data_IF_711981813137
#
_entry.id   IF_711981813137
#
_cell.length_a   1.000
_cell.length_b   1.000
_cell.length_c   1.000
_cell.angle_alpha   90.00
_cell.angle_beta   90.00
_cell.angle_gamma   90.00
#
_symmetry.space_group_name_H-M   'P 1'
#
loop_
_entity.id
_entity.type
_entity.pdbx_description
1 polymer ?
#
# COMPACT_ATOMS: atom_id res chain seq x y z
N UNK A 1 -74.58 -36.55 33.78
CA UNK A 1 -73.83 -36.33 34.27
C UNK A 1 -72.37 -35.68 33.17
N UNK A 2 -72.47 -34.40 32.86
CA UNK A 2 -71.79 -34.01 32.36
C UNK A 2 -70.53 -33.82 32.44
N UNK A 3 -69.55 -33.66 31.46
CA UNK A 3 -67.94 -32.84 31.75
C UNK A 3 -67.50 -32.18 30.37
N UNK A 4 -67.41 -30.76 30.50
CA UNK A 4 -66.89 -30.39 29.32
C UNK A 4 -65.62 -30.21 29.31
N UNK A 5 -64.76 -30.85 27.93
CA UNK A 5 -63.87 -30.14 27.92
C UNK A 5 -63.18 -28.73 27.04
N UNK A 6 -62.27 -27.91 27.93
CA UNK A 6 -61.94 -26.84 27.40
C UNK A 6 -61.06 -26.68 26.42
N UNK A 7 -60.93 -26.15 25.31
CA UNK A 7 -59.49 -26.33 24.31
C UNK A 7 -58.75 -25.23 25.00
N UNK A 8 -57.28 -25.83 25.32
CA UNK A 8 -56.25 -24.79 25.28
C UNK A 8 -55.77 -24.37 24.04
N UNK A 9 -55.54 -23.17 23.49
CA UNK A 9 -54.96 -22.60 22.35
C UNK A 9 -53.49 -22.02 22.37
N UNK A 10 -53.04 -22.84 22.30
CA UNK A 10 -51.26 -21.76 22.41
C UNK A 10 -51.00 -20.13 21.27
N UNK A 11 -50.84 -19.16 22.33
CA UNK A 11 -50.43 -17.88 21.67
C UNK A 11 -49.17 -18.01 21.20
N UNK A 12 -49.42 -17.29 20.03
CA UNK A 12 -48.54 -17.01 18.90
C UNK A 12 -47.22 -15.98 19.87
N UNK A 13 -46.59 -16.01 20.78
CA UNK A 13 -45.97 -14.59 21.23
C UNK A 13 -44.64 -15.40 21.37
N UNK A 14 -44.06 -16.45 21.04
CA UNK A 14 -42.70 -17.44 21.05
C UNK A 14 -41.93 -17.27 19.91
N UNK A 15 -42.14 -16.36 18.83
CA UNK A 15 -41.40 -16.61 17.56
C UNK A 15 -40.45 -15.08 17.11
N UNK A 16 -40.99 -14.34 17.71
CA UNK A 16 -40.09 -12.95 17.38
C UNK A 16 -39.10 -12.70 18.32
N UNK A 17 -38.49 -13.19 19.49
CA UNK A 17 -37.73 -13.39 20.54
C UNK A 17 -35.98 -13.92 19.58
N UNK A 18 -36.54 -15.06 18.88
CA UNK A 18 -35.48 -15.61 18.66
C UNK A 18 -34.68 -15.16 16.92
N UNK A 19 -34.95 -13.76 16.37
CA UNK A 19 -34.55 -13.78 15.46
C UNK A 19 -33.82 -12.21 15.71
N UNK A 20 -33.58 -11.62 16.82
CA UNK A 20 -32.59 -10.69 17.40
C UNK A 20 -31.41 -10.89 17.70
N UNK A 21 -30.98 -12.18 18.02
CA UNK A 21 -30.18 -12.45 18.79
C UNK A 21 -28.63 -13.19 17.25
N UNK A 22 -29.02 -13.00 16.46
CA UNK A 22 -28.44 -13.93 15.53
C UNK A 22 -27.25 -12.75 14.92
N UNK A 23 -27.16 -11.41 14.95
CA UNK A 23 -26.56 -10.38 14.71
C UNK A 23 -25.65 -9.88 15.57
N UNK A 24 -25.18 -10.90 16.62
CA UNK A 24 -24.17 -10.49 17.81
C UNK A 24 -22.77 -10.79 17.88
N UNK A 25 -22.31 -11.81 16.79
CA UNK A 25 -21.19 -12.24 16.68
C UNK A 25 -20.07 -11.17 16.66
N UNK A 26 -19.73 -10.01 17.55
CA UNK A 26 -19.17 -9.21 17.22
C UNK A 26 -17.92 -9.91 17.89
N UNK A 27 -16.84 -10.37 16.53
CA UNK A 27 -15.62 -10.65 16.31
C UNK A 27 -14.92 -9.63 17.13
N UNK A 28 -14.42 -9.58 18.47
CA UNK A 28 -14.02 -9.49 19.35
C UNK A 28 -12.20 -9.66 18.96
N UNK A 29 -12.26 -8.68 18.06
CA UNK A 29 -10.40 -8.89 17.32
C UNK A 29 -9.61 -7.61 18.00
N UNK A 30 -8.52 -8.25 18.79
CA UNK A 30 -7.60 -7.32 19.67
C UNK A 30 -7.49 -5.79 19.10
N UNK A 31 -8.08 -4.88 20.01
CA UNK A 31 -7.78 -3.34 19.71
C UNK A 31 -6.48 -3.37 19.13
N UNK A 32 -5.95 -3.30 17.93
CA UNK A 32 -4.48 -2.71 17.47
C UNK A 32 -5.27 -1.23 17.31
N UNK A 33 -4.37 -0.36 18.24
CA UNK A 33 -4.43 1.13 17.97
C UNK A 33 -4.14 1.57 16.33
N UNK A 34 -5.03 2.02 15.38
CA UNK A 34 -5.13 2.63 14.34
C UNK A 34 -3.86 3.93 15.05
N UNK A 35 -2.93 4.09 14.54
CA UNK A 35 -2.02 5.56 14.66
C UNK A 35 -2.92 6.49 13.76
N UNK A 36 -2.53 7.50 14.51
CA UNK A 36 -3.08 8.68 14.43
C UNK A 36 -3.07 8.74 12.63
N UNK A 37 -3.64 9.85 11.95
CA UNK A 37 -2.76 10.83 10.54
C UNK A 37 -3.07 12.24 10.92
N UNK A 38 -2.50 13.34 10.78
CA UNK A 38 -2.37 14.62 10.97
C UNK A 38 -1.41 14.96 9.80
N UNK A 39 -1.16 14.25 8.41
CA UNK A 39 -0.19 14.92 7.16
C UNK A 39 0.73 14.74 7.49
N UNK A 40 1.90 14.52 8.15
CA UNK A 40 3.06 14.30 8.46
C UNK A 40 3.76 13.11 7.99
N UNK A 41 2.98 12.07 8.22
CA UNK A 41 3.92 11.22 7.62
C UNK A 41 3.05 10.69 6.10
N UNK A 42 3.77 9.46 5.26
CA UNK A 42 3.47 9.45 3.83
C UNK A 42 1.65 8.80 4.15
N UNK A 43 0.57 9.33 3.26
CA UNK A 43 -0.70 9.15 3.13
C UNK A 43 -1.07 7.65 2.43
N UNK A 44 -0.03 7.25 1.37
CA UNK A 44 -0.27 6.01 1.06
C UNK A 44 0.30 4.92 2.27
N UNK A 45 1.31 5.24 2.75
CA UNK A 45 1.46 4.44 4.07
C UNK A 45 1.07 4.52 4.97
N UNK A 46 -0.39 5.20 5.48
CA UNK A 46 -0.88 5.33 6.28
C UNK A 46 -2.44 4.26 5.92
N UNK A 47 -2.62 4.42 4.15
CA UNK A 47 -3.76 4.01 3.86
C UNK A 47 -4.29 3.22 3.73
N UNK A 48 -2.38 2.72 3.69
CA UNK A 48 -1.82 0.55 2.85
C UNK A 48 -2.47 0.05 4.21
N UNK A 49 -1.92 0.77 5.49
CA UNK A 49 -2.53 0.14 7.24
C UNK A 49 -4.09 -0.03 6.91
N UNK A 50 -4.01 1.50 6.92
CA UNK A 50 -5.90 1.40 7.32
C UNK A 50 -6.29 0.48 6.78
N UNK A 51 -6.57 0.06 5.04
CA UNK A 51 -6.99 -0.70 4.47
C UNK A 51 -6.89 -2.42 4.81
N UNK A 52 -5.60 -2.15 5.28
CA UNK A 52 -5.23 -3.57 5.20
C UNK A 52 -5.85 -4.39 6.83
N UNK A 53 -5.77 -3.54 7.90
CA UNK A 53 -6.55 -3.57 8.85
C UNK A 53 -8.04 -3.93 8.61
N UNK A 54 -8.76 -3.07 8.08
CA UNK A 54 -10.26 -3.18 7.38
C UNK A 54 -10.45 -4.25 6.80
N UNK A 55 -9.74 -4.81 6.27
CA UNK A 55 -9.84 -5.68 5.37
C UNK A 55 -9.79 -7.12 6.25
N UNK A 56 -8.84 -7.29 7.28
CA UNK A 56 -8.88 -8.31 7.79
C UNK A 56 -9.51 -8.36 9.19
N UNK A 57 -10.22 -6.90 9.56
CA UNK A 57 -11.91 -6.90 10.34
C UNK A 57 -12.50 -7.06 9.45
N UNK A 58 -12.70 -6.87 8.48
CA UNK A 58 -14.26 -7.10 7.68
C UNK A 58 -15.24 -5.82 7.77
N UNK A 59 -14.25 -4.74 7.57
CA UNK A 59 -15.38 -3.70 7.68
C UNK A 59 -16.03 -2.96 7.05
N UNK A 60 -17.50 -3.50 7.07
CA UNK A 60 -18.28 -2.26 5.76
C UNK A 60 -17.44 -0.85 5.38
N UNK A 61 -17.88 -0.13 4.74
CA UNK A 61 -17.69 1.34 4.33
C UNK A 61 -17.90 2.02 4.98
N UNK A 62 -19.32 1.99 5.65
CA UNK A 62 -19.96 2.84 6.66
C UNK A 62 -18.34 2.80 8.24
N UNK A 63 -18.51 1.70 8.46
CA UNK A 63 -17.33 1.28 9.24
C UNK A 63 -15.99 1.93 9.14
N UNK A 64 -15.64 1.57 7.86
CA UNK A 64 -14.66 2.40 7.62
C UNK A 64 -13.83 3.61 7.72
N UNK A 65 -15.41 4.76 6.88
CA UNK A 65 -15.55 6.07 7.21
C UNK A 65 -15.30 6.55 9.00
N UNK A 66 -16.19 5.42 9.34
CA UNK A 66 -16.16 6.28 10.97
C UNK A 66 -14.78 5.72 11.57
N UNK A 67 -14.13 5.09 11.52
CA UNK A 67 -13.08 4.25 11.91
C UNK A 67 -11.72 5.44 11.00
N UNK A 68 -11.93 5.41 9.52
CA UNK A 68 -11.00 6.70 9.24
C UNK A 68 -11.13 8.24 9.71
N UNK A 69 -12.33 8.75 9.86
CA UNK A 69 -12.41 9.76 10.78
C UNK A 69 -11.99 10.16 11.92
N UNK A 70 -12.08 8.71 12.65
CA UNK A 70 -11.58 8.83 14.30
C UNK A 70 -10.05 8.82 13.94
N UNK A 71 -9.24 8.47 12.93
CA UNK A 71 -7.53 8.21 12.76
C UNK A 71 -7.28 9.30 12.55
N UNK A 72 -8.12 10.21 12.21
CA UNK A 72 -7.53 11.97 11.60
C UNK A 72 -7.43 12.76 12.89
N UNK A 73 -6.53 13.83 12.99
CA UNK A 73 -5.59 14.56 13.97
C UNK A 73 -5.81 15.83 12.64
N UNK A 74 -5.18 16.73 13.47
CA UNK A 74 -5.27 17.78 13.29
C UNK A 74 -3.94 17.85 12.64
N UNK A 75 -3.55 18.51 11.53
CA UNK A 75 -4.32 19.22 10.38
C UNK A 75 -5.45 18.50 9.70
N UNK A 76 -5.19 17.51 9.66
CA UNK A 76 -5.72 16.22 8.70
C UNK A 76 -7.57 16.30 8.62
N UNK A 77 -7.37 16.49 10.43
CA UNK A 77 -9.25 16.63 10.65
C UNK A 77 -9.66 17.89 9.99
N UNK A 78 -9.41 18.84 9.76
CA UNK A 78 -9.60 20.20 9.13
C UNK A 78 -10.14 19.76 7.70
N UNK A 79 -9.90 19.04 7.38
CA UNK A 79 -10.11 18.70 5.82
C UNK A 79 -12.42 18.19 6.23
N UNK A 80 -12.56 17.85 7.27
CA UNK A 80 -13.91 17.41 7.64
C UNK A 80 -14.62 18.39 7.47
N UNK A 81 -14.62 19.52 7.85
CA UNK A 81 -14.90 20.63 8.31
C UNK A 81 -15.72 21.12 6.74
N UNK A 82 -14.94 21.09 5.76
CA UNK A 82 -15.17 22.02 4.45
C UNK A 82 -15.99 20.50 2.98
N UNK A 83 -16.15 19.59 4.28
CA UNK A 83 -17.44 18.49 3.61
C UNK A 83 -18.83 19.16 3.50
N UNK A 84 -19.16 19.68 2.26
CA UNK A 84 -20.62 19.66 1.91
C UNK A 84 -21.41 18.21 1.73
N UNK A 85 -22.77 18.12 1.60
CA UNK A 85 -22.63 16.08 1.25
C UNK A 85 -22.57 15.64 1.71
N UNK A 86 -23.20 14.69 1.23
CA UNK A 86 -22.91 13.19 2.08
C UNK A 86 -21.69 12.89 2.05
N UNK A 87 -20.98 12.77 3.09
CA UNK A 87 -19.24 11.76 3.38
C UNK A 87 -19.41 10.60 3.59
N UNK A 88 -19.02 9.86 2.14
CA UNK A 88 -18.41 8.65 2.07
C UNK A 88 -17.39 8.61 2.08
N UNK A 89 -16.69 6.82 2.74
CA UNK A 89 -15.64 6.58 2.14
C UNK A 89 -14.55 6.68 1.54
N UNK A 90 -14.88 6.55 0.39
CA UNK A 90 -14.90 7.24 -0.74
C UNK A 90 -14.01 8.54 -1.15
N UNK A 91 -14.87 9.48 -1.39
CA UNK A 91 -15.47 10.84 -1.01
C UNK A 91 -13.79 11.66 -0.02
N UNK A 92 -14.31 10.98 1.09
CA UNK A 92 -12.93 11.21 2.20
C UNK A 92 -11.96 10.40 1.60
N UNK A 93 -11.13 9.56 1.29
CA UNK A 93 -10.19 9.57 1.06
C UNK A 93 -9.80 10.00 -0.42
N UNK A 94 -10.65 10.22 -1.69
CA UNK A 94 -10.41 11.09 -2.47
C UNK A 94 -9.56 12.34 -2.19
N UNK A 95 -10.61 13.08 -1.32
CA UNK A 95 -10.07 14.09 -0.65
C UNK A 95 -8.88 14.79 -0.02
N UNK A 96 -8.41 13.14 1.12
CA UNK A 96 -7.57 12.96 1.58
C UNK A 96 -6.10 12.90 0.99
N UNK A 97 -6.50 11.96 -0.17
CA UNK A 97 -5.28 12.15 -1.25
C UNK A 97 -5.03 13.27 -2.20
N UNK A 98 -5.61 14.14 -2.62
CA UNK A 98 -5.72 15.00 -3.66
C UNK A 98 -4.97 16.01 -2.58
N UNK A 99 -5.15 15.82 -1.07
CA UNK A 99 -4.29 17.02 -0.12
C UNK A 99 -3.12 16.75 0.36
N UNK A 100 -2.92 15.14 0.85
CA UNK A 100 -1.65 14.66 1.36
C UNK A 100 -1.08 13.72 0.59
N UNK A 101 -1.54 13.21 -0.53
CA UNK A 101 -1.04 12.22 -1.82
C UNK A 101 -0.03 13.07 -2.23
N UNK A 102 1.01 12.00 -2.53
CA UNK A 102 2.29 12.50 -3.51
C UNK A 102 1.78 12.96 -5.37
N UNK A 103 0.09 12.73 -5.71
CA UNK A 103 0.21 12.88 -7.14
C UNK A 103 0.88 14.40 -7.65
N UNK A 104 0.77 15.30 -6.69
CA UNK A 104 1.82 16.51 -7.48
C UNK A 104 3.20 16.31 -7.52
N UNK A 105 3.61 15.17 -6.93
CA UNK A 105 5.20 15.13 -6.75
C UNK A 105 5.53 13.64 -7.54
N UNK A 106 4.79 13.05 -8.21
CA UNK A 106 4.78 11.81 -9.16
C UNK A 106 5.53 12.65 -10.74
N UNK A 107 5.46 13.40 -11.01
CA UNK A 107 6.24 14.00 -12.08
C UNK A 107 7.71 14.38 -11.44
N UNK A 108 7.59 14.93 -10.52
CA UNK A 108 9.45 14.79 -10.04
C UNK A 108 10.11 13.21 -10.06
N UNK A 109 9.14 12.75 -9.55
CA UNK A 109 9.75 11.17 -9.30
C UNK A 109 9.65 10.68 -10.38
N UNK A 110 9.27 10.59 -11.44
CA UNK A 110 9.49 10.41 -12.64
C UNK A 110 11.02 11.03 -13.45
N UNK A 111 11.03 12.86 -13.53
CA UNK A 111 12.08 13.09 -13.71
C UNK A 111 13.06 12.72 -13.07
N UNK A 112 13.45 12.28 -11.99
CA UNK A 112 14.03 11.81 -11.25
C UNK A 112 14.67 10.58 -11.37
N UNK A 113 13.86 9.87 -11.64
CA UNK A 113 13.91 8.52 -12.17
C UNK A 113 14.42 8.66 -13.59
N UNK A 114 14.36 9.69 -14.52
CA UNK A 114 15.23 9.64 -15.91
C UNK A 114 16.31 10.33 -15.62
N UNK A 115 16.54 10.89 -14.95
CA UNK A 115 17.77 12.14 -15.03
C UNK A 115 18.82 10.77 -13.65
N UNK A 116 18.21 9.73 -13.22
CA UNK A 116 18.94 8.97 -12.09
C UNK A 116 20.32 8.36 -12.65
N UNK A 117 21.27 8.50 -12.31
CA UNK A 117 22.72 7.89 -12.21
C UNK A 117 23.41 7.60 -11.18
N UNK A 118 24.41 6.22 -10.94
CA UNK A 118 24.61 6.16 -10.38
C UNK A 118 26.30 6.86 -9.51
N UNK A 119 25.85 7.52 -8.21
CA UNK A 119 26.82 8.34 -7.70
C UNK A 119 28.19 7.72 -7.70
N UNK A 120 29.25 8.67 -7.38
CA UNK A 120 30.80 8.18 -7.02
C UNK A 120 30.55 7.69 -5.77
N UNK A 121 31.00 6.61 -5.71
CA UNK A 121 31.04 5.37 -3.97
C UNK A 121 29.53 4.87 -4.14
N UNK A 122 28.62 4.96 -4.69
CA UNK A 122 27.11 4.88 -4.46
C UNK A 122 27.43 2.81 -5.05
N UNK A 123 26.83 1.98 -4.03
CA UNK A 123 27.18 0.93 -4.74
C UNK A 123 25.70 0.64 -5.66
N UNK A 124 25.85 -0.04 -6.48
CA UNK A 124 24.68 -1.11 -7.23
C UNK A 124 23.28 -2.00 -5.84
N UNK A 125 23.13 -1.77 -4.78
CA UNK A 125 22.50 -2.11 -3.75
C UNK A 125 21.64 -0.63 -3.56
N UNK A 126 22.68 0.36 -3.30
CA UNK A 126 21.62 1.51 -2.90
C UNK A 126 21.20 2.08 -4.04
N UNK A 127 22.04 1.43 -5.33
CA UNK A 127 21.28 2.07 -6.63
C UNK A 127 19.72 1.95 -6.77
N UNK A 128 19.71 0.58 -6.53
CA UNK A 128 18.75 -0.77 -6.86
C UNK A 128 17.42 -0.27 -6.14
N UNK A 129 17.86 0.35 -4.37
CA UNK A 129 17.10 0.61 -3.37
C UNK A 129 16.46 2.11 -3.85
N UNK A 130 16.80 2.91 -4.26
CA UNK A 130 16.62 4.03 -4.80
C UNK A 130 15.67 4.43 -6.18
N UNK A 131 16.16 3.39 -6.99
CA UNK A 131 15.56 3.35 -8.50
C UNK A 131 13.80 2.67 -8.04
N UNK A 132 13.78 1.46 -7.36
CA UNK A 132 12.41 1.24 -6.67
C UNK A 132 11.53 2.02 -6.19
N UNK A 133 11.95 2.76 -5.06
CA UNK A 133 11.51 3.79 -4.40
C UNK A 133 11.38 4.97 -5.33
N UNK A 134 11.87 5.45 -6.34
CA UNK A 134 11.97 6.61 -7.30
C UNK A 134 10.63 5.80 -8.10
N UNK A 135 10.88 4.88 -8.12
CA UNK A 135 9.09 3.55 -9.12
C UNK A 135 8.24 4.08 -8.19
N UNK A 136 8.12 3.31 -7.59
CA UNK A 136 7.15 3.15 -6.68
C UNK A 136 6.07 4.52 -6.43
N UNK A 137 7.15 5.71 -6.30
CA UNK A 137 6.63 6.86 -5.50
C UNK A 137 6.00 7.29 -7.44
N UNK A 138 6.69 7.62 -8.58
CA UNK A 138 6.42 7.87 -9.73
C UNK A 138 5.19 7.05 -10.45
N UNK A 139 4.98 6.04 -9.88
CA UNK A 139 4.13 5.35 -10.72
C UNK A 139 3.24 3.95 -9.41
N UNK A 140 2.37 5.38 -8.69
CA UNK A 140 1.87 4.33 -7.53
C UNK A 140 0.71 3.12 -7.64
N UNK A 141 -0.16 3.83 -9.00
CA UNK A 141 -0.74 3.07 -9.78
C UNK A 141 -0.41 2.02 -10.62
N UNK A 142 0.58 1.19 -10.54
CA UNK A 142 0.66 0.15 -11.09
C UNK A 142 1.16 -0.79 -10.21
N UNK A 143 0.98 -2.31 -10.49
CA UNK A 143 1.61 -3.10 -9.90
C UNK A 143 3.21 -3.58 -9.43
N UNK A 144 3.54 -4.34 -9.01
CA UNK A 144 5.20 -3.89 -8.60
C UNK A 144 5.53 -5.12 -9.30
N UNK A 145 4.95 -5.76 -10.25
CA UNK A 145 5.56 -6.69 -11.62
C UNK A 145 5.73 -5.58 -12.53
N UNK A 146 4.90 -4.80 -12.97
CA UNK A 146 4.78 -3.79 -14.22
C UNK A 146 5.68 -3.17 -13.50
N UNK A 147 5.98 -2.37 -12.87
CA UNK A 147 6.77 -1.10 -12.27
C UNK A 147 8.27 -1.97 -12.58
N UNK A 148 8.23 -2.65 -12.05
CA UNK A 148 9.66 -3.91 -11.98
C UNK A 148 10.26 -3.49 -14.03
N UNK A 149 9.12 -4.45 -14.44
CA UNK A 149 9.82 -4.64 -15.96
C UNK A 149 9.53 -3.41 -16.96
N UNK A 150 8.77 -2.72 -16.61
CA UNK A 150 8.59 -1.45 -17.49
C UNK A 150 9.46 -0.40 -17.18
N UNK A 151 10.13 -0.15 -15.64
CA UNK A 151 10.54 0.96 -15.43
C UNK A 151 12.19 1.03 -14.50
N UNK A 152 12.06 -0.34 -13.87
CA UNK A 152 13.17 -0.21 -12.68
C UNK A 152 14.41 -0.91 -13.02
N UNK A 153 13.77 -2.24 -13.64
CA UNK A 153 14.89 -2.68 -14.56
C UNK A 153 15.78 -2.18 -15.53
N UNK A 154 14.60 -1.03 -16.69
CA UNK A 154 15.67 -0.42 -17.81
C UNK A 154 16.35 0.89 -16.96
N UNK A 155 15.45 1.45 -15.92
CA UNK A 155 16.48 2.40 -15.70
C UNK A 155 17.84 2.14 -14.55
N UNK A 156 17.86 0.95 -14.60
CA UNK A 156 19.05 0.19 -13.82
C UNK A 156 20.13 -0.13 -14.53
N UNK A 157 19.64 -0.43 -15.92
CA UNK A 157 20.69 -0.45 -16.92
C UNK A 157 21.60 0.78 -17.50
N UNK A 158 20.25 1.88 -17.38
CA UNK A 158 20.93 3.02 -17.86
C UNK A 158 21.30 4.32 -16.95
N UNK A 159 21.34 3.72 -15.24
CA UNK A 159 22.08 4.66 -14.44
C UNK A 159 22.66 4.11 -13.97
N UNK A 160 23.53 2.32 -14.30
CA UNK A 160 25.18 1.93 -14.05
C UNK A 160 25.85 2.98 -14.77
N UNK A 161 26.98 3.38 -13.93
CA UNK A 161 28.29 3.90 -14.73
C UNK A 161 29.09 3.28 -15.72
N UNK A 162 29.58 2.33 -14.95
CA UNK A 162 30.53 1.29 -15.88
C UNK A 162 29.61 0.62 -16.89
N UNK A 163 30.13 1.11 -18.00
CA UNK A 163 29.19 0.61 -19.42
C UNK A 163 29.62 -0.99 -19.87
N UNK A 164 30.89 -1.45 -19.19
CA UNK A 164 31.60 -2.78 -19.84
C UNK A 164 30.63 -3.61 -18.61
N UNK A 165 30.62 -3.11 -17.31
CA UNK A 165 29.78 -4.15 -16.39
C UNK A 165 28.96 -4.46 -17.21
N UNK A 166 27.86 -2.89 -17.20
CA UNK A 166 26.43 -3.21 -17.74
C UNK A 166 26.06 -3.95 -18.84
N UNK A 167 26.84 -3.76 -19.86
CA UNK A 167 26.87 -4.46 -21.30
C UNK A 167 26.86 -6.18 -20.87
N UNK A 168 27.53 -6.34 -20.11
CA UNK A 168 27.80 -7.78 -19.68
C UNK A 168 26.76 -8.53 -18.72
N UNK A 169 26.69 -7.45 -17.90
CA UNK A 169 25.10 -8.13 -17.08
C UNK A 169 23.95 -7.85 -17.96
N UNK A 170 23.59 -7.01 -18.84
CA UNK A 170 22.57 -7.22 -20.58
C UNK A 170 22.85 -8.20 -21.29
N UNK A 171 24.16 -8.61 -21.62
CA UNK A 171 23.96 -9.88 -22.28
C UNK A 171 23.38 -11.59 -21.66
N UNK A 172 23.27 -11.70 -20.47
CA UNK A 172 22.97 -12.34 -19.50
C UNK A 172 20.95 -12.33 -19.83
N UNK A 173 20.47 -11.39 -20.03
CA UNK A 173 18.97 -10.94 -20.13
C UNK A 173 18.19 -11.26 -19.03
N UNK A 174 18.69 -10.59 -17.31
CA UNK A 174 17.73 -10.56 -16.46
C UNK A 174 16.65 -10.61 -16.93
N UNK A 175 15.69 -11.07 -16.16
CA UNK A 175 14.31 -10.73 -15.92
C UNK A 175 13.72 -9.97 -14.91
N UNK A 176 14.64 -10.09 -13.84
CA UNK A 176 14.36 -9.15 -12.82
C UNK A 176 15.26 -7.88 -12.59
N UNK A 177 15.06 -6.67 -11.17
CA UNK A 177 16.13 -5.88 -11.06
C UNK A 177 16.76 -7.24 -9.96
N UNK A 178 16.33 -8.17 -9.41
CA UNK A 178 17.24 -8.70 -8.89
C UNK A 178 18.40 -10.16 -8.93
N UNK A 179 17.54 -10.05 -10.24
CA UNK A 179 18.59 -10.99 -10.98
C UNK A 179 19.57 -10.47 -11.83
N UNK A 180 19.15 -8.95 -12.60
CA UNK A 180 20.17 -8.04 -12.77
C UNK A 180 21.08 -7.75 -11.81
N UNK A 181 21.14 -7.66 -10.65
CA UNK A 181 21.92 -6.77 -9.87
C UNK A 181 22.57 -7.41 -8.78
N UNK A 182 22.48 -9.42 -8.74
CA UNK A 182 23.12 -10.38 -8.65
C UNK A 182 24.14 -10.85 -9.64
N UNK A 183 23.66 -10.36 -10.74
CA UNK A 183 24.41 -10.69 -11.70
C UNK A 183 25.54 -9.80 -12.11
N UNK A 184 25.33 -8.25 -11.46
CA UNK A 184 26.17 -7.40 -11.79
C UNK A 184 27.42 -7.46 -10.35
N UNK A 185 26.58 -7.64 -9.23
CA UNK A 185 27.58 -7.89 -8.52
C UNK A 185 28.51 -9.42 -8.36
N UNK A 186 28.59 -10.42 -9.27
CA UNK A 186 29.39 -11.49 -9.06
C UNK A 186 29.80 -11.06 -10.03
N UNK A 187 29.73 -10.49 -11.55
CA UNK A 187 30.61 -9.89 -12.54
C UNK A 187 32.02 -8.98 -11.73
N UNK A 188 31.10 -7.50 -10.91
CA UNK A 188 32.43 -6.84 -10.08
C UNK A 188 33.41 -7.54 -9.17
N UNK A 189 33.17 -8.46 -8.50
CA UNK A 189 33.75 -9.30 -7.65
C UNK A 189 34.80 -10.00 -8.78
N UNK A 190 34.40 -10.90 -10.08
CA UNK A 190 35.46 -11.28 -10.57
C UNK A 190 36.31 -9.85 -11.43
N UNK A 191 35.88 -8.91 -11.64
CA UNK A 191 36.87 -7.95 -12.15
C UNK A 191 37.72 -7.35 -11.02
N UNK A 192 36.83 -7.00 -10.16
CA UNK A 192 38.50 -6.49 -8.89
C UNK A 192 39.12 -7.77 -8.59
N UNK A 193 39.07 -9.07 -8.55
CA UNK A 193 39.62 -9.96 -8.20
C UNK A 193 41.33 -10.34 -9.72
N UNK A 194 40.44 -9.98 -10.90
CA UNK A 194 41.53 -9.69 -12.12
C UNK A 194 42.50 -8.70 -12.12
N UNK A 195 42.09 -7.64 -11.35
CA UNK A 195 42.79 -6.26 -11.15
C UNK A 195 43.98 -6.51 -10.37
N UNK A 196 44.14 -7.46 -9.27
CA UNK A 196 44.70 -7.70 -8.07
C UNK A 196 45.27 -8.78 -8.43
N UNK A 197 45.47 -9.30 -9.44
CA UNK A 197 46.40 -10.31 -10.17
C UNK A 197 47.62 -9.46 -11.38
N UNK A 198 47.29 -8.37 -11.97
CA UNK A 198 47.70 -7.38 -12.52
C UNK A 198 48.94 -6.79 -11.76
#
# INVERSE_FOLDING_TARGET
PTTTATADRPTAAGNIERKATEHATAHRHPSVKLGTFDGSENWYTFHLRFETRAKYSGWSDEEKLMFLMQALAEPALLLLQNCEGDLTYATLVERLQRRYGLDHLKDTYRRELKQRRQKSKESLQELCADLERLVALGYPELTAAMRETIFTLPAFFDAMVDRELCFDVWKTQPKTLNDALKEALRLEEWMELQRLRE
#
